data_IF_382239452293
#
_entry.id   IF_382239452293
#
_cell.length_a   1.000
_cell.length_b   1.000
_cell.length_c   1.000
_cell.angle_alpha   90.00
_cell.angle_beta   90.00
_cell.angle_gamma   90.00
#
_symmetry.space_group_name_H-M   'P 1'
#
loop_
_entity.id
_entity.type
_entity.pdbx_description
1 polymer ?
#
# COMPACT_ATOMS: atom_id res chain seq x y z
N UNK A 1 -0.81 -11.41 -10.70
CA UNK A 1 -0.21 -10.15 -11.33
C UNK A 1 1.19 -9.73 -11.08
N UNK A 2 1.99 -9.33 -11.91
CA UNK A 2 3.47 -9.10 -11.76
C UNK A 2 3.38 -8.22 -10.64
N UNK A 3 4.62 -8.40 -9.68
CA UNK A 3 4.56 -7.16 -8.94
C UNK A 3 5.34 -5.64 -8.96
N UNK A 4 4.63 -4.85 -8.81
CA UNK A 4 5.04 -3.42 -9.41
C UNK A 4 5.02 -2.59 -8.35
N UNK A 5 5.21 -3.09 -6.91
CA UNK A 5 5.96 -2.48 -6.12
C UNK A 5 7.26 -1.49 -6.10
N UNK A 6 8.24 -1.86 -7.19
CA UNK A 6 9.15 -0.98 -7.73
C UNK A 6 9.07 -0.24 -8.73
N UNK A 7 7.79 0.21 -8.99
CA UNK A 7 7.15 1.31 -10.25
C UNK A 7 6.96 2.28 -9.66
N UNK A 8 6.97 3.65 -10.44
CA UNK A 8 6.73 4.52 -9.94
C UNK A 8 5.08 4.50 -10.76
N UNK A 9 4.44 5.50 -10.39
CA UNK A 9 2.93 5.69 -10.64
C UNK A 9 2.58 5.86 -12.16
N UNK A 10 1.25 5.21 -12.79
CA UNK A 10 1.02 5.99 -14.22
C UNK A 10 1.30 7.71 -14.20
N UNK A 11 0.84 8.24 -15.23
CA UNK A 11 -0.23 9.44 -14.96
C UNK A 11 -1.28 10.18 -14.59
N UNK A 12 -2.12 8.57 -14.34
CA UNK A 12 -3.22 9.14 -13.86
C UNK A 12 -3.49 9.27 -12.26
N UNK A 13 -3.87 10.47 -11.29
CA UNK A 13 -4.02 10.78 -10.21
C UNK A 13 -4.90 9.60 -9.41
N UNK A 14 -4.95 8.44 -9.75
CA UNK A 14 -5.04 7.38 -9.26
C UNK A 14 -4.16 6.29 -8.18
N UNK A 15 -3.02 7.00 -8.19
CA UNK A 15 -1.90 5.94 -8.11
C UNK A 15 -0.91 6.34 -6.92
N UNK A 16 -0.39 5.98 -5.94
CA UNK A 16 0.71 6.89 -4.78
C UNK A 16 1.79 5.60 -4.90
N UNK A 17 3.08 5.92 -4.66
CA UNK A 17 4.03 4.45 -4.44
C UNK A 17 5.04 4.84 -3.95
N UNK A 18 5.85 4.58 -2.92
CA UNK A 18 7.24 4.97 -2.60
C UNK A 18 8.10 5.20 -3.05
N UNK A 19 8.40 4.44 -4.50
CA UNK A 19 9.22 4.94 -5.95
C UNK A 19 8.42 6.01 -6.40
N UNK A 20 7.71 6.45 -6.06
CA UNK A 20 7.67 7.66 -7.27
C UNK A 20 8.44 9.10 -6.52
N UNK A 21 9.07 9.73 -7.62
CA UNK A 21 9.73 11.06 -7.16
C UNK A 21 8.44 12.04 -6.69
N UNK A 22 7.79 12.33 -8.04
CA UNK A 22 6.67 13.00 -8.35
C UNK A 22 6.24 13.39 -6.77
N UNK A 23 5.82 14.61 -6.59
CA UNK A 23 4.86 15.07 -5.04
C UNK A 23 3.60 14.49 -5.25
N UNK A 24 2.89 14.55 -6.08
CA UNK A 24 1.68 14.25 -6.18
C UNK A 24 1.56 12.66 -6.07
N UNK A 25 2.28 11.97 -6.20
CA UNK A 25 2.26 10.69 -6.38
C UNK A 25 2.74 9.79 -5.47
N UNK A 26 3.94 10.50 -4.54
CA UNK A 26 5.29 10.02 -3.81
C UNK A 26 4.39 9.86 -2.40
N UNK A 27 4.87 8.83 -2.02
CA UNK A 27 4.61 8.07 -0.84
C UNK A 27 6.18 8.45 0.73
N UNK A 28 5.80 9.04 1.51
CA UNK A 28 7.04 9.12 2.53
C UNK A 28 7.10 7.11 2.65
N UNK A 29 8.65 7.31 2.89
CA UNK A 29 9.07 5.76 2.91
C UNK A 29 8.44 5.18 4.45
N UNK A 30 8.18 3.69 4.23
CA UNK A 30 7.86 2.98 5.44
C UNK A 30 9.17 2.41 6.22
N UNK A 31 9.76 2.92 6.83
CA UNK A 31 10.72 2.28 7.70
C UNK A 31 10.67 0.91 9.00
N UNK A 32 10.85 0.04 8.26
CA UNK A 32 10.21 -0.94 9.35
C UNK A 32 11.18 -1.12 10.38
N UNK A 33 10.93 -1.57 11.73
CA UNK A 33 11.61 -2.09 12.90
C UNK A 33 12.05 -2.95 12.63
N UNK A 34 13.51 -3.84 13.38
CA UNK A 34 14.28 -4.54 13.17
C UNK A 34 13.28 -5.94 13.00
N UNK A 35 12.45 -6.49 14.09
CA UNK A 35 11.65 -7.56 13.76
C UNK A 35 10.62 -7.76 13.11
N UNK A 36 10.28 -6.53 12.21
CA UNK A 36 8.91 -6.59 11.90
C UNK A 36 8.92 -7.35 10.53
N UNK A 37 7.80 -8.48 10.57
CA UNK A 37 7.59 -9.46 9.66
C UNK A 37 6.80 -9.77 8.55
N UNK A 38 6.70 -10.17 7.34
CA UNK A 38 5.34 -9.95 6.50
C UNK A 38 3.69 -10.08 7.00
N UNK A 39 4.11 -10.74 8.17
CA UNK A 39 2.79 -11.60 8.74
C UNK A 39 1.95 -10.07 9.57
N UNK A 40 3.31 -9.38 9.89
CA UNK A 40 2.71 -8.09 11.21
C UNK A 40 2.12 -6.94 9.74
N UNK A 41 2.91 -6.53 9.04
CA UNK A 41 2.28 -6.23 7.87
C UNK A 41 0.57 -6.68 7.12
N UNK A 42 0.48 -7.26 6.69
CA UNK A 42 -0.17 -8.57 6.54
C UNK A 42 -1.56 -7.88 7.63
N UNK A 43 -1.32 -8.18 8.76
CA UNK A 43 -2.10 -7.84 9.47
C UNK A 43 -2.63 -6.96 9.96
N UNK A 44 -1.82 -5.19 9.74
CA UNK A 44 -1.92 -4.74 9.89
C UNK A 44 -3.01 -4.33 8.32
N UNK A 45 -2.30 -4.67 7.57
CA UNK A 45 -3.36 -3.95 5.88
C UNK A 45 -4.66 -4.32 6.00
N UNK A 46 -5.04 -5.60 6.36
CA UNK A 46 -6.51 -6.47 6.46
C UNK A 46 -7.29 -5.30 7.53
N UNK A 47 -7.06 -5.05 8.33
CA UNK A 47 -7.42 -3.89 9.05
C UNK A 47 -8.34 -2.66 8.24
N UNK A 48 -7.99 -2.76 7.17
CA UNK A 48 -8.24 -1.49 6.21
C UNK A 48 -9.72 -1.94 5.48
N UNK A 49 -10.77 -1.02 5.29
CA UNK A 49 -12.40 -1.34 4.84
C UNK A 49 -11.75 -1.68 3.71
N UNK A 50 -12.65 -2.76 3.56
CA UNK A 50 -12.79 -3.90 2.27
C UNK A 50 -11.36 -4.34 1.96
N UNK A 51 -10.30 -4.55 2.73
CA UNK A 51 -8.88 -5.02 2.56
C UNK A 51 -9.43 -6.81 2.41
N UNK A 52 -8.79 -7.17 1.70
CA UNK A 52 -8.68 -8.82 1.01
C UNK A 52 -7.32 -9.33 0.62
N UNK A 53 -6.45 -9.71 1.44
CA UNK A 53 -5.33 -10.83 0.81
C UNK A 53 -5.80 -11.23 -0.65
N UNK A 54 -4.76 -11.28 -1.54
CA UNK A 54 -5.25 -11.41 -3.27
C UNK A 54 -3.85 -12.51 -3.48
N UNK A 55 -2.90 -11.87 -3.06
CA UNK A 55 -2.16 -12.89 -3.65
C UNK A 55 -0.71 -12.58 -1.91
N UNK A 56 -0.11 -13.56 -1.67
CA UNK A 56 0.98 -13.59 -0.11
C UNK A 56 2.63 -14.21 -1.05
N UNK A 57 3.46 -14.12 -1.34
CA UNK A 57 4.78 -14.25 -1.77
C UNK A 57 5.55 -14.48 -0.39
N UNK A 58 6.82 -14.41 -0.53
CA UNK A 58 7.51 -14.41 0.81
C UNK A 58 8.05 -13.60 1.16
N UNK A 59 8.06 -12.40 0.86
CA UNK A 59 8.14 -10.92 0.97
C UNK A 59 7.32 -9.85 0.37
N UNK A 60 6.22 -10.46 -0.31
CA UNK A 60 5.89 -9.97 -0.99
C UNK A 60 3.92 -9.70 -1.07
N UNK A 61 2.73 -9.08 -0.63
CA UNK A 61 1.63 -9.06 -0.21
C UNK A 61 1.05 -8.26 -1.86
N UNK A 62 -0.01 -8.48 -1.95
CA UNK A 62 -1.52 -7.60 -2.47
C UNK A 62 -2.73 -8.35 -2.21
N UNK A 63 -3.13 -6.78 -1.28
CA UNK A 63 -4.16 -6.77 -1.09
C UNK A 63 -5.58 -5.88 -1.87
N UNK A 64 -6.24 -6.77 -1.77
CA UNK A 64 -7.30 -6.19 -2.61
C UNK A 64 -8.20 -5.43 -1.65
N UNK A 65 -8.07 -3.81 -1.75
CA UNK A 65 -9.87 -2.49 -0.94
C UNK A 65 -10.90 -2.99 -2.31
N UNK A 66 -11.83 -2.72 -1.60
CA UNK A 66 -13.00 -2.32 -2.36
C UNK A 66 -14.19 -1.23 -1.22
N UNK A 67 -13.64 -0.12 -2.41
CA UNK A 67 -15.29 0.76 -1.87
C UNK A 67 -16.33 0.71 -1.59
N UNK A 68 -17.27 1.21 -0.91
CA UNK A 68 -18.10 0.43 -0.71
C UNK A 68 -19.30 1.49 -1.30
N UNK A 69 -18.88 2.81 -1.81
CA UNK A 69 -20.19 3.83 -2.75
C UNK A 69 -19.90 3.08 -3.90
N UNK A 70 -18.96 3.21 -4.86
CA UNK A 70 -18.63 2.77 -6.18
C UNK A 70 -17.86 1.54 -6.50
N UNK A 71 -18.06 0.77 -5.34
CA UNK A 71 -17.07 -1.13 -5.54
C UNK A 71 -16.02 -0.74 -6.52
N UNK A 72 -15.46 0.10 -6.50
CA UNK A 72 -14.03 0.27 -7.23
C UNK A 72 -12.80 -1.02 -6.40
N UNK A 73 -12.22 -1.70 -7.21
CA UNK A 73 -11.53 -2.52 -6.25
C UNK A 73 -9.95 -1.71 -6.59
N UNK A 74 -9.08 -1.65 -6.01
CA UNK A 74 -7.91 -1.23 -5.59
C UNK A 74 -6.74 -1.85 -5.55
N UNK A 75 -5.76 -1.78 -6.05
CA UNK A 75 -4.47 -3.49 -5.13
C UNK A 75 -3.64 -1.97 -4.66
N UNK A 76 -3.35 -2.68 -3.49
CA UNK A 76 -2.68 -2.46 -2.69
C UNK A 76 -1.19 -3.11 -2.45
N UNK A 77 -0.20 -3.13 -3.04
CA UNK A 77 1.08 -3.81 -3.30
C UNK A 77 2.06 -3.52 -1.77
N UNK A 78 2.81 -4.44 -1.44
CA UNK A 78 3.27 -4.20 -0.18
C UNK A 78 4.45 -5.42 -0.45
N UNK A 79 5.55 -5.03 -0.45
CA UNK A 79 7.02 -5.82 -0.30
C UNK A 79 8.04 -5.25 0.61
N UNK A 80 8.34 -6.05 1.36
CA UNK A 80 9.57 -5.82 2.52
C UNK A 80 10.57 -6.06 1.31
N UNK A 81 11.90 -4.86 1.61
CA UNK A 81 13.35 -5.10 0.66
C UNK A 81 14.12 -3.99 1.81
N UNK A 82 15.37 -4.92 2.59
CA UNK A 82 15.65 -4.63 3.45
C UNK A 82 15.00 -4.34 4.96
N UNK A 83 15.30 -3.38 5.17
CA UNK A 83 14.60 -2.39 6.35
C UNK A 83 13.42 -1.21 6.01
N UNK A 84 13.28 -1.51 4.67
CA UNK A 84 12.03 -0.61 4.01
C UNK A 84 10.66 -1.26 3.68
N UNK A 85 9.53 -0.79 3.60
CA UNK A 85 8.37 -1.49 3.01
C UNK A 85 7.79 -0.65 2.07
N UNK A 86 8.37 -1.21 0.89
CA UNK A 86 7.57 -1.16 -0.52
C UNK A 86 6.84 -0.69 -0.35
N UNK A 87 5.69 0.53 -1.13
CA UNK A 87 3.96 0.68 -0.84
C UNK A 87 3.93 1.03 -2.16
N UNK A 88 3.09 0.71 -2.80
CA UNK A 88 2.02 0.74 -4.34
C UNK A 88 0.38 0.59 -3.96
N UNK A 89 -0.15 2.00 -3.88
CA UNK A 89 -1.76 1.33 -4.11
C UNK A 89 -2.47 3.01 -5.38
N UNK A 90 -3.28 1.75 -5.90
CA UNK A 90 -3.67 2.10 -7.71
C UNK A 90 -4.72 1.24 -7.17
N UNK A 91 -5.80 2.37 -8.10
CA UNK A 91 -6.92 2.18 -8.75
C UNK A 91 -6.97 1.23 -9.72
N UNK A 92 -7.41 -0.08 -10.10
CA UNK A 92 -7.70 -0.97 -11.71
C UNK A 92 -8.12 -0.19 -12.81
N UNK A 93 -9.36 0.59 -12.18
CA UNK A 93 -10.32 1.45 -13.61
C UNK A 93 -10.02 2.83 -12.70
N UNK A 94 -10.95 3.62 -13.34
CA UNK A 94 -11.03 4.97 -13.56
C UNK A 94 -10.02 5.73 -13.28
N UNK A 95 -10.03 7.29 -14.14
CA UNK A 95 -9.06 8.48 -14.18
C UNK A 95 -8.53 8.91 -12.26
N UNK A 96 -9.31 9.05 -11.89
CA UNK A 96 -8.80 9.56 -10.53
C UNK A 96 -10.10 9.24 -9.45
N UNK A 97 -9.10 8.97 -8.13
CA UNK A 97 -9.82 8.48 -7.20
C UNK A 97 -10.17 9.58 -5.82
N UNK A 98 -10.20 10.65 -6.44
CA UNK A 98 -10.09 11.25 -5.16
C UNK A 98 -9.27 11.53 -3.93
N UNK A 99 -7.99 11.10 -4.35
CA UNK A 99 -7.34 10.91 -3.47
C UNK A 99 -7.46 9.82 -2.31
N UNK A 100 -8.16 8.39 -2.54
CA UNK A 100 -8.48 7.48 -1.77
C UNK A 100 -7.56 6.73 -1.68
N UNK A 101 -6.46 6.29 -2.54
CA UNK A 101 -5.32 5.83 -2.30
C UNK A 101 -4.11 6.30 -1.33
N UNK A 102 -4.35 7.42 -1.69
CA UNK A 102 -3.14 8.18 -0.56
C UNK A 102 -3.83 8.35 1.04
N UNK A 103 -5.07 7.98 1.03
CA UNK A 103 -5.40 8.20 2.29
C UNK A 103 -5.42 6.76 3.02
N UNK A 104 -5.84 5.47 1.75
CA UNK A 104 -5.70 4.34 2.05
C UNK A 104 -3.80 4.27 2.84
N UNK A 105 -3.13 4.62 2.18
CA UNK A 105 -1.64 4.46 2.54
C UNK A 105 -1.37 5.40 4.23
N UNK A 106 -1.47 5.78 4.14
CA UNK A 106 -1.65 6.74 5.19
C UNK A 106 -2.36 6.49 6.77
N UNK A 107 -3.58 5.41 5.99
CA UNK A 107 -4.05 4.92 6.84
C UNK A 107 -3.40 3.41 7.46
N UNK A 108 -2.70 2.64 6.61
CA UNK A 108 -1.75 1.65 6.40
C UNK A 108 -0.33 1.74 7.44
N UNK A 109 -0.25 3.21 7.31
CA UNK A 109 1.16 3.71 8.12
C UNK A 109 0.64 3.84 9.56
N UNK A 110 -0.58 4.13 9.87
CA UNK A 110 -1.12 4.83 11.30
C UNK A 110 -1.20 3.68 12.20
N UNK A 111 -1.73 2.39 11.35
CA UNK A 111 -1.64 0.62 12.14
C UNK A 111 -0.53 0.73 11.86
N UNK A 112 0.17 0.41 11.08
CA UNK A 112 1.47 -0.19 11.35
C UNK A 112 2.57 0.36 12.49
N UNK A 113 2.65 2.00 12.85
CA UNK A 113 2.64 2.64 14.08
C UNK A 113 2.04 2.14 15.10
N UNK A 114 0.90 2.25 14.78
CA UNK A 114 0.36 1.46 16.38
C UNK A 114 0.53 0.20 16.54
N UNK A 115 0.67 -0.83 15.80
CA UNK A 115 1.26 -1.79 16.30
C UNK A 115 2.53 -2.30 16.29
N UNK A 116 3.91 -1.12 16.31
CA UNK A 116 5.26 -0.98 16.41
C UNK A 116 5.88 -1.79 15.62
N UNK A 117 5.14 -2.13 13.94
CA UNK A 117 5.54 -2.43 12.82
C UNK A 117 6.96 -1.33 12.12
N UNK A 118 6.73 -0.20 11.92
CA UNK A 118 7.51 0.67 11.21
C UNK A 118 8.11 1.88 12.67
N UNK A 119 8.85 2.50 12.13
CA UNK A 119 9.66 3.61 12.49
C UNK A 119 8.54 4.57 12.70
N UNK A 120 8.59 6.09 13.63
CA UNK A 120 8.06 7.23 13.01
C UNK A 120 8.25 8.34 11.81
#
# INVERSE_FOLDING_TARGET
>A
MQDRTAQPCGNKPNCVSTEDTREAFHLTPFTLTDNATLDDVERAALMLPGAKTAERQADYLRIECTTRIMRFVDDLELRIRQQQLMVRSESRLGYSDFGVNRKRAEQLRSLLLQQGVILE
#
